data_IF_939607860263
#
_entry.id   IF_939607860263
#
_cell.length_a   1.000
_cell.length_b   1.000
_cell.length_c   1.000
_cell.angle_alpha   90.00
_cell.angle_beta   90.00
_cell.angle_gamma   90.00
#
_symmetry.space_group_name_H-M   'P 1'
#
loop_
_entity.id
_entity.type
_entity.pdbx_description
1 polymer ?
#
# COMPACT_ATOMS: atom_id res chain seq x y z
N UNK A 1 -31.49 9.64 36.29
CA UNK A 1 -32.45 9.46 35.67
C UNK A 1 -32.32 7.41 35.10
N UNK A 2 -33.46 7.05 35.60
CA UNK A 2 -33.33 5.53 36.05
C UNK A 2 -34.27 4.78 35.05
N UNK A 3 -33.94 3.90 33.92
CA UNK A 3 -34.89 3.12 33.44
C UNK A 3 -35.16 1.91 34.20
N UNK A 4 -36.46 2.11 34.36
CA UNK A 4 -37.11 0.87 34.95
C UNK A 4 -37.26 0.29 34.37
N UNK A 5 -37.16 -1.29 34.29
CA UNK A 5 -37.83 -2.36 33.66
C UNK A 5 -39.17 -3.11 33.80
N UNK A 6 -39.85 -3.25 33.04
CA UNK A 6 -41.04 -3.75 33.50
C UNK A 6 -40.84 -5.48 33.30
N UNK A 7 -41.21 -6.07 33.90
CA UNK A 7 -41.80 -7.25 34.17
C UNK A 7 -42.24 -7.83 33.23
N UNK A 8 -42.52 -8.54 31.99
CA UNK A 8 -43.17 -9.53 31.34
C UNK A 8 -43.45 -10.82 32.15
N UNK A 9 -44.69 -10.92 32.17
CA UNK A 9 -45.76 -12.15 33.35
C UNK A 9 -45.93 -13.22 31.90
N UNK A 10 -46.29 -14.64 32.97
CA UNK A 10 -45.47 -15.41 32.26
C UNK A 10 -46.68 -16.32 31.57
N UNK A 11 -46.87 -16.20 30.05
CA UNK A 11 -47.72 -17.35 29.51
C UNK A 11 -46.62 -18.15 28.14
N UNK A 12 -46.84 -19.30 27.93
CA UNK A 12 -46.84 -19.82 26.80
C UNK A 12 -45.54 -21.05 26.57
N UNK A 13 -45.27 -21.88 27.61
CA UNK A 13 -44.71 -23.08 27.47
C UNK A 13 -45.22 -23.51 25.95
N UNK A 14 -44.12 -22.90 24.55
CA UNK A 14 -43.93 -23.74 23.55
C UNK A 14 -42.89 -23.43 23.04
N UNK A 15 -41.90 -24.47 23.15
CA UNK A 15 -40.50 -24.85 22.70
C UNK A 15 -40.94 -24.62 20.92
N UNK A 16 -40.75 -23.86 20.22
CA UNK A 16 -40.53 -24.39 18.51
C UNK A 16 -39.69 -25.46 18.62
N UNK A 17 -38.52 -26.07 19.30
CA UNK A 17 -37.15 -26.66 18.91
C UNK A 17 -38.43 -28.47 18.92
N UNK A 18 -39.70 -28.14 18.04
CA UNK A 18 -39.71 -29.87 18.53
C UNK A 18 -39.42 -30.24 16.54
N UNK A 19 -38.08 -30.92 16.58
CA UNK A 19 -37.81 -31.54 15.62
C UNK A 19 -38.88 -31.77 14.62
N UNK A 20 -39.20 -31.44 13.31
CA UNK A 20 -39.93 -31.94 12.28
C UNK A 20 -38.93 -32.35 11.38
N UNK A 21 -38.35 -33.75 11.08
CA UNK A 21 -37.91 -33.53 9.73
C UNK A 21 -38.88 -33.51 8.52
N UNK A 22 -38.29 -32.08 8.40
CA UNK A 22 -39.32 -31.44 6.81
C UNK A 22 -38.20 -31.46 6.18
N UNK A 23 -38.93 -32.55 5.37
CA UNK A 23 -38.62 -32.86 3.91
C UNK A 23 -38.55 -31.45 3.01
N UNK A 24 -37.42 -30.37 3.38
CA UNK A 24 -38.13 -29.16 2.18
C UNK A 24 -38.52 -29.52 0.75
N UNK A 25 -39.84 -29.14 0.44
CA UNK A 25 -40.04 -29.09 -0.63
C UNK A 25 -39.50 -28.67 -2.00
N UNK A 26 -39.13 -29.07 -3.01
CA UNK A 26 -38.35 -28.62 -4.18
C UNK A 26 -38.43 -27.35 -4.33
N UNK A 27 -39.72 -26.43 -4.33
CA UNK A 27 -40.08 -25.33 -4.68
C UNK A 27 -39.53 -24.40 -3.12
N UNK A 28 -39.33 -24.48 -1.96
CA UNK A 28 -38.81 -23.83 -0.68
C UNK A 28 -37.19 -24.10 -1.02
N UNK A 29 -36.47 -25.29 -1.20
CA UNK A 29 -35.28 -25.19 -1.37
C UNK A 29 -34.58 -24.32 -2.18
N UNK A 30 -35.50 -23.86 -3.58
CA UNK A 30 -35.43 -23.07 -4.44
C UNK A 30 -35.54 -21.95 -4.19
N UNK A 31 -36.43 -21.34 -3.37
CA UNK A 31 -37.13 -20.19 -3.26
C UNK A 31 -35.52 -19.62 -2.30
N UNK A 32 -35.17 -20.43 -0.92
CA UNK A 32 -34.01 -20.13 -0.09
C UNK A 32 -33.32 -19.99 -0.65
N UNK A 33 -32.44 -20.84 -1.86
CA UNK A 33 -31.32 -20.68 -2.44
C UNK A 33 -31.35 -19.65 -3.06
N UNK A 34 -32.25 -19.13 -4.21
CA UNK A 34 -32.62 -17.63 -4.95
C UNK A 34 -32.65 -16.39 -4.03
N UNK A 35 -33.11 -16.59 -2.55
CA UNK A 35 -32.70 -15.75 -1.34
C UNK A 35 -31.37 -15.40 -1.18
N UNK A 36 -31.01 -16.93 -0.89
CA UNK A 36 -29.14 -16.84 -0.55
C UNK A 36 -28.36 -16.08 -1.63
N UNK A 37 -28.64 -16.24 -2.79
CA UNK A 37 -28.17 -16.04 -4.31
C UNK A 37 -28.27 -14.50 -4.54
N UNK A 38 -29.65 -13.68 -4.19
CA UNK A 38 -29.08 -12.63 -3.79
C UNK A 38 -29.04 -11.69 -3.06
N UNK A 39 -28.90 -12.08 -1.42
CA UNK A 39 -28.05 -11.61 -0.72
C UNK A 39 -26.61 -12.04 -0.62
N UNK A 40 -25.71 -12.84 -1.29
CA UNK A 40 -24.82 -13.04 -1.89
C UNK A 40 -24.19 -12.34 -2.85
N UNK A 41 -25.63 -12.23 -3.76
CA UNK A 41 -24.88 -11.04 -4.82
C UNK A 41 -25.00 -9.39 -4.66
N UNK A 42 -26.08 -9.30 -3.91
CA UNK A 42 -25.84 -8.26 -3.85
C UNK A 42 -25.53 -7.66 -2.03
N UNK A 43 -26.33 -7.41 -0.78
CA UNK A 43 -25.52 -7.08 0.16
C UNK A 43 -24.24 -7.30 0.48
N UNK A 44 -23.83 -8.14 0.64
CA UNK A 44 -22.89 -8.87 0.85
C UNK A 44 -21.61 -8.67 0.10
N UNK A 45 -21.89 -8.35 -1.04
CA UNK A 45 -20.61 -8.26 -1.90
C UNK A 45 -20.90 -7.24 -1.61
N UNK A 46 -21.64 -5.96 -2.10
CA UNK A 46 -21.33 -4.30 -1.20
C UNK A 46 -21.01 -4.51 -0.50
N UNK A 47 -21.06 -5.16 0.78
CA UNK A 47 -20.53 -5.29 2.69
C UNK A 47 -18.67 -5.00 1.82
N UNK A 48 -18.38 -6.25 1.37
CA UNK A 48 -16.65 -6.98 0.92
C UNK A 48 -16.04 -5.85 0.14
N UNK A 49 -17.38 -4.94 -0.95
CA UNK A 49 -16.94 -4.41 -2.14
C UNK A 49 -16.36 -2.79 -0.66
N UNK A 50 -17.16 -2.84 -0.08
CA UNK A 50 -17.15 -1.68 0.45
C UNK A 50 -15.61 -1.65 1.73
N UNK A 51 -15.55 -2.70 1.87
CA UNK A 51 -14.59 -3.42 2.96
C UNK A 51 -13.28 -2.94 2.13
N UNK A 52 -13.55 -3.69 1.19
CA UNK A 52 -11.93 -3.71 0.08
C UNK A 52 -11.27 -1.93 -0.27
N UNK A 53 -12.47 -1.19 0.04
CA UNK A 53 -12.15 0.02 -0.52
C UNK A 53 -11.73 0.33 -2.09
N UNK A 54 -11.81 1.10 -2.54
CA UNK A 54 -11.63 1.50 -4.15
C UNK A 54 -9.76 1.28 -4.36
N UNK A 55 -9.83 -0.19 -5.23
CA UNK A 55 -9.07 -0.75 -6.18
C UNK A 55 -7.21 -0.19 -5.88
N UNK A 56 -7.46 1.24 -6.11
CA UNK A 56 -6.00 2.11 -5.97
C UNK A 56 -5.80 3.01 -4.66
N UNK A 57 -6.55 2.17 -3.28
CA UNK A 57 -6.53 3.23 -2.04
C UNK A 57 -5.97 2.46 -1.48
N UNK A 58 -4.41 1.52 -1.65
CA UNK A 58 -3.55 1.35 -0.36
C UNK A 58 -2.90 2.31 0.60
N UNK A 59 -3.27 1.90 1.88
CA UNK A 59 -2.68 2.74 3.24
C UNK A 59 -1.31 2.55 3.05
N UNK A 60 -0.67 3.64 3.48
CA UNK A 60 0.72 3.68 3.22
C UNK A 60 1.28 2.48 4.70
N UNK A 61 0.63 2.30 5.33
CA UNK A 61 1.28 1.31 6.49
C UNK A 61 1.34 -0.48 5.74
N UNK A 62 0.20 -0.76 4.77
CA UNK A 62 0.20 -1.68 3.89
C UNK A 62 1.52 -1.86 2.81
N UNK A 63 1.90 -0.34 2.49
CA UNK A 63 2.90 -0.42 1.92
C UNK A 63 4.16 -0.64 2.47
N UNK A 64 4.78 -0.43 3.57
CA UNK A 64 5.35 -0.53 4.65
C UNK A 64 5.68 -1.81 5.04
N UNK A 65 4.45 -2.55 5.51
CA UNK A 65 5.13 -3.69 5.31
C UNK A 65 5.50 -4.99 4.61
N UNK A 66 4.67 -4.50 3.26
CA UNK A 66 5.39 -4.99 1.64
C UNK A 66 6.72 -5.28 2.00
N UNK A 67 7.50 -3.98 2.04
CA UNK A 67 8.67 -3.83 2.25
C UNK A 67 9.57 -3.94 3.22
N UNK A 68 9.13 -4.38 4.06
CA UNK A 68 9.87 -4.85 5.41
C UNK A 68 11.03 -5.82 5.37
N UNK A 69 10.99 -7.21 4.13
CA UNK A 69 11.91 -7.37 3.95
C UNK A 69 12.94 -6.96 3.31
N UNK A 70 12.95 -5.89 2.22
CA UNK A 70 13.49 -5.10 1.83
C UNK A 70 14.44 -3.86 2.75
N UNK A 71 13.74 -3.84 3.60
CA UNK A 71 14.16 -2.99 5.00
C UNK A 71 15.46 -3.79 5.78
N UNK A 72 15.09 -4.93 6.15
CA UNK A 72 15.99 -5.82 6.98
C UNK A 72 17.01 -6.34 6.06
N UNK A 73 17.20 -6.20 4.26
CA UNK A 73 18.07 -6.69 3.24
C UNK A 73 18.99 -5.12 3.52
N UNK A 74 18.27 -3.93 3.83
CA UNK A 74 19.09 -2.48 3.30
C UNK A 74 20.15 -2.49 4.51
N UNK A 75 19.70 -3.27 5.41
CA UNK A 75 20.75 -2.94 6.58
C UNK A 75 22.23 -4.05 6.77
N UNK A 76 22.41 -4.69 6.13
CA UNK A 76 23.19 -5.49 5.09
C UNK A 76 23.85 -4.68 4.33
N UNK A 77 23.50 -4.19 3.51
CA UNK A 77 23.72 -2.72 2.80
C UNK A 77 24.23 -1.50 3.24
N UNK A 78 23.67 -1.01 4.28
CA UNK A 78 24.24 -0.29 5.24
C UNK A 78 25.48 -0.26 6.16
N UNK A 79 25.70 -1.57 6.48
CA UNK A 79 27.09 -1.89 7.54
C UNK A 79 27.61 -2.75 6.60
N UNK A 80 27.43 -3.56 5.53
CA UNK A 80 28.22 -3.84 4.73
C UNK A 80 29.27 -2.91 4.32
N UNK A 81 30.44 -3.43 4.21
CA UNK A 81 31.64 -2.59 3.67
C UNK A 81 31.81 -3.53 1.90
N UNK A 82 30.78 -3.70 1.06
CA UNK A 82 30.89 -4.48 -0.15
C UNK A 82 31.75 -5.34 0.05
N UNK A 83 32.33 -6.34 1.08
CA UNK A 83 33.16 -7.62 1.31
C UNK A 83 34.52 -7.17 1.33
N UNK A 84 34.76 -5.76 1.53
CA UNK A 84 36.13 -5.20 1.86
C UNK A 84 36.37 -4.19 3.31
N UNK A 85 37.34 -3.55 3.54
CA UNK A 85 37.85 -2.91 4.86
C UNK A 85 36.94 -1.27 4.36
N UNK A 86 36.05 -1.14 5.07
CA UNK A 86 35.38 -0.75 5.09
C UNK A 86 35.79 1.23 4.99
N UNK A 87 36.75 1.31 5.85
CA UNK A 87 37.89 2.45 5.11
C UNK A 87 38.50 2.33 3.89
N UNK A 88 38.97 1.36 3.18
CA UNK A 88 39.15 1.38 1.64
C UNK A 88 37.98 1.37 0.83
N UNK A 89 36.51 1.17 0.75
CA UNK A 89 35.47 1.14 0.59
C UNK A 89 34.96 2.57 0.46
N UNK A 90 34.80 3.01 1.70
CA UNK A 90 34.83 4.59 1.67
C UNK A 90 35.60 5.66 1.15
N UNK A 91 36.96 5.51 0.98
CA UNK A 91 37.75 6.27 0.14
C UNK A 91 37.38 5.98 -1.42
N UNK A 92 37.38 4.24 -1.76
CA UNK A 92 37.04 4.42 -3.10
C UNK A 92 36.14 5.28 -3.73
N UNK A 93 35.38 5.35 -3.10
CA UNK A 93 33.56 5.64 -3.15
C UNK A 93 33.86 7.62 -3.48
N UNK A 94 35.07 8.18 -2.50
CA UNK A 94 35.36 9.31 -2.05
C UNK A 94 34.56 10.18 -0.95
N UNK A 95 34.81 9.08 0.21
CA UNK A 95 34.47 9.67 1.21
C UNK A 95 35.83 9.62 1.65
N UNK A 96 35.70 11.00 2.59
CA UNK A 96 36.90 11.12 3.85
C UNK A 96 37.13 10.51 5.08
N UNK A 97 36.18 9.62 5.59
CA UNK A 97 35.95 8.90 6.65
C UNK A 97 34.93 7.63 6.35
N UNK A 98 35.06 6.70 7.11
CA UNK A 98 33.77 5.08 7.03
C UNK A 98 33.11 6.05 7.37
N UNK A 99 32.78 6.64 8.71
CA UNK A 99 31.53 7.13 9.40
C UNK A 99 30.57 8.24 8.49
N UNK A 100 31.43 8.55 7.55
CA UNK A 100 30.41 9.64 6.33
C UNK A 100 29.94 8.64 5.37
N UNK A 101 30.69 7.85 5.08
CA UNK A 101 29.90 6.55 4.17
C UNK A 101 28.71 6.10 4.86
N UNK A 102 28.88 5.76 6.31
CA UNK A 102 27.38 4.64 7.02
C UNK A 102 26.60 5.92 7.43
N UNK A 103 26.63 7.22 7.82
CA UNK A 103 26.11 8.31 8.02
C UNK A 103 24.84 8.58 6.20
N UNK A 104 25.58 8.88 5.10
CA UNK A 104 25.00 8.87 3.83
C UNK A 104 24.46 7.43 3.53
N UNK A 105 25.11 6.58 3.52
CA UNK A 105 24.28 5.32 3.05
C UNK A 105 22.72 5.26 4.24
N UNK A 106 23.01 5.41 5.24
CA UNK A 106 21.81 5.67 6.23
C UNK A 106 20.37 6.31 5.64
N UNK A 107 21.43 7.69 5.52
CA UNK A 107 20.35 8.93 5.29
C UNK A 107 19.63 8.85 3.96
N UNK A 108 20.25 7.94 3.07
CA UNK A 108 19.51 7.80 1.50
C UNK A 108 18.76 6.27 1.80
N UNK A 109 19.03 5.20 2.78
CA UNK A 109 18.18 4.16 2.91
C UNK A 109 16.82 4.90 3.88
N UNK A 110 17.30 5.80 4.50
CA UNK A 110 15.90 6.15 5.39
C UNK A 110 15.07 6.95 4.26
N UNK A 111 15.53 8.02 3.16
CA UNK A 111 14.96 8.52 2.70
C UNK A 111 14.00 7.85 1.60
N UNK A 112 14.74 6.91 1.28
CA UNK A 112 14.44 5.60 0.08
C UNK A 112 13.32 5.28 0.64
N UNK A 113 13.46 4.88 2.20
CA UNK A 113 12.00 3.94 2.43
C UNK A 113 10.75 5.15 3.30
N UNK A 114 11.23 6.56 3.30
CA UNK A 114 10.10 7.19 3.62
C UNK A 114 9.20 8.11 2.55
N UNK A 115 10.41 8.30 1.67
CA UNK A 115 9.22 8.87 0.23
C UNK A 115 9.25 7.87 -1.29
N UNK A 116 10.26 7.39 -1.46
CA UNK A 116 10.49 6.46 -2.73
C UNK A 116 10.17 5.49 -2.63
N UNK A 117 10.39 4.38 -2.22
CA UNK A 117 9.54 3.07 -1.65
C UNK A 117 7.99 2.94 -1.92
N UNK A 118 7.48 4.03 -0.84
CA UNK A 118 6.38 3.75 -0.39
C UNK A 118 5.06 4.36 -2.18
N UNK A 119 5.93 5.31 -2.72
CA UNK A 119 5.32 5.54 -4.14
C UNK A 119 5.50 4.87 -5.08
N UNK A 120 5.91 2.92 -4.82
CA UNK A 120 6.00 2.19 -5.81
C UNK A 120 4.61 1.56 -6.34
N UNK A 121 4.16 1.08 -4.84
CA UNK A 121 2.93 0.66 -5.05
C UNK A 121 1.95 1.27 -5.64
N UNK A 122 1.27 2.72 -5.22
CA UNK A 122 0.00 3.50 -5.84
C UNK A 122 0.87 3.69 -7.79
N UNK A 123 1.40 3.49 -7.95
CA UNK A 123 2.97 4.10 -9.44
C UNK A 123 2.28 2.41 -10.29
N UNK A 124 2.14 1.57 -9.58
CA UNK A 124 2.48 0.34 -10.33
C UNK A 124 0.53 -0.21 -10.43
N UNK A 125 0.02 -0.22 -9.36
CA UNK A 125 -1.31 -0.25 -9.41
C UNK A 125 -2.20 0.76 -9.97
N UNK A 126 -1.90 2.28 -9.99
CA UNK A 126 -2.77 3.10 -11.22
C UNK A 126 -1.87 2.63 -12.86
N UNK A 127 -0.73 2.10 -12.85
CA UNK A 127 -0.69 1.77 -14.18
C UNK A 127 -1.21 0.38 -15.00
N UNK A 128 -1.29 -0.55 -13.83
CA UNK A 128 -2.01 -1.78 -14.42
C UNK A 128 -3.56 -1.39 -14.49
N UNK A 129 -4.22 -0.10 -13.41
CA UNK A 129 -5.12 0.05 -14.29
C UNK A 129 -5.70 0.46 -15.42
N UNK A 130 -4.73 1.77 -15.64
CA UNK A 130 -4.73 1.95 -16.98
C UNK A 130 -4.48 0.66 -17.84
N UNK A 131 -3.92 -0.39 -18.18
CA UNK A 131 -3.46 -1.31 -18.69
C UNK A 131 -4.80 -2.30 -18.80
N UNK A 132 -5.42 -2.45 -17.62
CA UNK A 132 -6.69 -3.03 -18.01
C UNK A 132 -7.95 -2.39 -18.40
N UNK A 133 -8.46 -1.11 -18.87
CA UNK A 133 -8.77 -0.60 -19.24
C UNK A 133 -8.75 -0.51 -20.48
N UNK A 134 -7.70 0.00 -21.40
CA UNK A 134 -7.00 -0.09 -22.42
C UNK A 134 -7.26 -1.39 -23.18
N UNK A 135 -6.76 -2.56 -22.82
CA UNK A 135 -6.78 -3.58 -23.23
C UNK A 135 -7.65 -4.95 -23.00
N UNK A 136 -8.68 -5.40 -23.90
CA UNK A 136 -8.98 -6.35 -23.76
C UNK A 136 -8.89 -7.56 -23.90
N UNK A 137 -7.47 -7.93 -24.44
CA UNK A 137 -6.74 -8.88 -24.63
C UNK A 137 -5.99 -9.23 -23.86
N UNK A 138 -6.10 -10.48 -23.09
CA UNK A 138 -5.80 -11.29 -21.43
C UNK A 138 -4.27 -11.08 -22.19
N UNK A 139 -3.63 -11.67 -23.14
CA UNK A 139 -1.86 -11.76 -22.93
C UNK A 139 -1.39 -10.55 -23.32
N UNK A 140 -1.91 -9.37 -23.97
CA UNK A 140 -1.55 -8.15 -24.28
C UNK A 140 -1.49 -7.19 -22.88
N UNK A 141 -2.75 -7.85 -22.06
CA UNK A 141 -2.57 -7.46 -20.67
C UNK A 141 -1.53 -7.92 -19.86
N UNK A 142 -1.30 -9.38 -20.12
CA UNK A 142 -0.25 -9.96 -19.27
C UNK A 142 1.33 -9.02 -19.41
N UNK A 143 1.56 -8.96 -21.15
CA UNK A 143 2.75 -8.47 -21.60
C UNK A 143 3.13 -7.03 -21.00
N UNK A 144 2.26 -6.36 -21.48
CA UNK A 144 2.17 -4.87 -20.80
C UNK A 144 2.24 -4.38 -18.75
N UNK A 145 1.73 -5.38 -17.93
CA UNK A 145 1.86 -5.68 -17.14
C UNK A 145 3.36 -6.06 -16.79
N UNK A 146 3.92 -6.54 -17.54
CA UNK A 146 5.23 -7.39 -16.64
C UNK A 146 6.08 -5.97 -17.33
N UNK A 147 5.76 -5.12 -18.29
CA UNK A 147 6.75 -3.89 -18.72
C UNK A 147 5.95 -3.08 -18.08
N UNK A 148 4.99 -2.66 -17.44
CA UNK A 148 4.69 -1.77 -16.45
C UNK A 148 5.25 -2.22 -15.19
N UNK A 149 5.75 -3.30 -14.51
CA UNK A 149 6.32 -3.19 -13.13
C UNK A 149 7.76 -3.49 -13.65
N UNK A 150 8.68 -3.67 -14.58
CA UNK A 150 9.71 -3.11 -15.02
C UNK A 150 10.23 -1.85 -14.58
N UNK A 151 9.54 -1.02 -15.33
CA UNK A 151 9.46 0.76 -15.50
C UNK A 151 9.24 1.08 -14.06
N UNK A 152 8.36 0.43 -13.60
CA UNK A 152 8.05 0.95 -12.20
C UNK A 152 9.08 1.12 -10.97
N UNK A 153 10.02 -0.35 -11.48
CA UNK A 153 11.17 -0.84 -10.68
C UNK A 153 12.39 -0.06 -11.14
N UNK A 154 12.53 0.57 -12.59
CA UNK A 154 14.13 0.42 -12.95
C UNK A 154 13.34 2.34 -12.42
N UNK A 155 12.33 2.64 -12.19
CA UNK A 155 12.20 4.65 -11.95
C UNK A 155 13.02 4.76 -10.62
N UNK A 156 11.94 3.70 -9.89
CA UNK A 156 12.52 3.83 -8.07
C UNK A 156 14.21 3.74 -8.14
N UNK A 157 14.53 2.74 -8.25
CA UNK A 157 15.98 2.32 -8.69
C UNK A 157 16.74 3.68 -9.25
N UNK A 158 16.21 4.51 -10.20
CA UNK A 158 16.90 6.20 -10.66
C UNK A 158 16.83 6.84 -9.68
N UNK A 159 15.55 7.52 -9.05
CA UNK A 159 15.09 7.78 -8.33
C UNK A 159 16.18 7.71 -6.99
N UNK A 160 16.45 6.75 -6.38
CA UNK A 160 16.99 6.24 -5.30
C UNK A 160 18.78 6.52 -5.73
N UNK A 161 19.09 6.06 -6.45
CA UNK A 161 20.43 6.18 -7.44
C UNK A 161 21.15 7.74 -7.10
N UNK A 162 19.57 8.78 -8.14
CA UNK A 162 20.09 10.13 -8.16
C UNK A 162 19.96 10.88 -6.60
N UNK A 163 19.35 10.29 -5.99
CA UNK A 163 18.93 11.26 -4.35
C UNK A 163 20.37 10.65 -4.16
N UNK A 164 20.76 9.49 -3.71
CA UNK A 164 22.18 8.99 -3.20
C UNK A 164 23.27 9.90 -4.15
N UNK A 165 23.62 10.13 -5.14
CA UNK A 165 24.51 10.86 -5.77
C UNK A 165 24.72 11.92 -5.44
N UNK A 166 23.63 12.79 -5.38
CA UNK A 166 23.13 14.56 -4.94
C UNK A 166 23.95 14.52 -4.11
N UNK A 167 23.31 14.02 -3.18
CA UNK A 167 23.13 13.67 -1.36
C UNK A 167 24.91 13.86 -1.17
N UNK A 168 25.50 12.40 -1.97
CA UNK A 168 26.73 11.80 -1.27
C UNK A 168 27.62 13.13 -2.03
N UNK A 169 27.41 13.84 -3.33
CA UNK A 169 28.27 15.08 -3.65
C UNK A 169 27.89 15.82 -2.87
N UNK A 170 26.90 16.58 -2.67
CA UNK A 170 26.74 18.23 -1.63
C UNK A 170 27.25 18.13 0.07
N UNK A 171 27.13 16.45 0.27
CA UNK A 171 27.71 17.23 1.81
C UNK A 171 28.81 16.69 2.02
N UNK A 172 29.67 15.87 1.07
CA UNK A 172 31.10 15.23 1.68
C UNK A 172 31.89 15.32 0.51
N UNK A 173 31.75 16.15 -0.60
CA UNK A 173 32.90 16.11 -1.44
C UNK A 173 33.44 17.49 -2.03
N UNK A 174 31.93 18.21 -2.51
CA UNK A 174 32.57 19.32 -2.30
C UNK A 174 31.17 20.87 -2.19
N UNK A 175 30.81 21.30 -1.66
CA UNK A 175 29.85 22.32 -1.12
C UNK A 175 29.33 22.73 -2.58
N UNK A 176 29.03 22.56 -3.72
CA UNK A 176 28.42 23.02 -4.47
C UNK A 176 26.90 23.23 -4.77
N UNK A 177 26.54 24.76 -4.68
CA UNK A 177 25.28 25.34 -4.61
C UNK A 177 24.29 24.60 -5.66
N UNK A 178 25.13 24.31 -6.65
CA UNK A 178 24.08 23.84 -7.74
C UNK A 178 23.59 22.00 -7.08
N UNK A 179 24.89 21.72 -6.18
CA UNK A 179 24.02 20.36 -6.37
C UNK A 179 23.35 19.97 -4.52
N UNK A 180 23.18 21.17 -3.76
CA UNK A 180 22.03 21.45 -2.78
C UNK A 180 20.87 21.59 -3.76
N UNK A 181 20.85 22.46 -4.40
CA UNK A 181 19.56 23.03 -5.34
C UNK A 181 19.29 21.77 -6.09
N UNK A 182 19.84 20.57 -6.88
CA UNK A 182 19.60 20.00 -7.38
C UNK A 182 18.79 18.60 -6.53
N UNK A 183 19.20 18.54 -5.51
CA UNK A 183 18.51 17.45 -4.23
C UNK A 183 17.14 18.34 -3.67
N UNK A 184 17.57 19.91 -3.44
CA UNK A 184 16.10 20.32 -3.14
C UNK A 184 15.02 20.34 -4.41
N UNK A 185 15.28 20.54 -5.47
CA UNK A 185 14.27 20.18 -6.32
C UNK A 185 13.86 18.96 -6.31
N UNK A 186 14.90 17.63 -6.10
CA UNK A 186 14.53 16.16 -6.21
C UNK A 186 13.48 15.93 -5.17
N UNK A 187 13.40 16.01 -4.06
CA UNK A 187 13.07 16.20 -2.83
C UNK A 187 11.76 16.69 -3.02
N UNK A 188 11.76 18.24 -3.45
CA UNK A 188 10.37 18.36 -3.75
C UNK A 188 9.46 17.96 -4.68
N UNK A 189 9.83 17.66 -5.82
CA UNK A 189 9.32 16.69 -6.55
C UNK A 189 8.98 15.01 -6.24
N UNK A 190 9.80 14.65 -5.24
CA UNK A 190 9.09 13.62 -4.66
C UNK A 190 7.92 13.33 -3.74
N UNK A 191 8.43 14.61 -3.23
CA UNK A 191 6.90 14.87 -2.01
C UNK A 191 6.33 15.54 -2.27
N UNK A 192 6.20 16.05 -3.68
CA UNK A 192 4.77 16.19 -4.39
C UNK A 192 3.94 15.23 -5.04
N UNK A 193 5.15 14.00 -5.44
CA UNK A 193 4.44 13.10 -5.82
C UNK A 193 3.65 11.78 -5.17
N UNK A 194 4.38 11.98 -4.15
CA UNK A 194 4.03 11.42 -2.64
C UNK A 194 2.60 11.73 -2.37
N UNK A 195 2.35 12.99 -2.43
CA UNK A 195 1.17 13.89 -1.81
C UNK A 195 0.35 13.48 -2.66
N UNK A 196 0.27 13.56 -4.25
CA UNK A 196 -0.33 13.58 -5.10
C UNK A 196 -0.97 12.42 -5.24
N UNK A 197 -0.04 10.90 -5.01
CA UNK A 197 -0.49 9.89 -5.02
C UNK A 197 -1.64 9.45 -3.94
N UNK A 198 -1.28 10.14 -2.62
CA UNK A 198 -1.60 9.69 -1.14
C UNK A 198 -3.12 10.72 -0.83
N UNK A 199 -2.90 11.49 -1.17
CA UNK A 199 -3.66 13.40 -0.62
C UNK A 199 -4.71 13.30 -1.87
N UNK A 200 -5.04 12.43 -2.68
CA UNK A 200 -5.99 12.81 -3.96
C UNK A 200 -7.55 13.33 -2.86
N UNK A 201 -7.87 13.90 -3.48
CA UNK A 201 -9.49 14.01 -2.84
C UNK A 201 -10.31 13.08 -3.35
N UNK A 202 -10.10 12.08 -4.09
CA UNK A 202 -10.69 10.95 -4.16
C UNK A 202 -10.47 9.58 -3.24
N UNK A 203 -9.34 9.72 -2.22
CA UNK A 203 -9.27 8.76 -1.59
C UNK A 203 -9.95 9.09 -0.07
N UNK A 204 -10.05 10.52 0.22
CA UNK A 204 -10.78 11.18 1.43
C UNK A 204 -12.33 10.50 1.52
N UNK A 205 -12.92 10.99 0.47
CA UNK A 205 -14.44 10.18 -0.13
C UNK A 205 -14.19 8.99 -0.02
N UNK A 206 -13.43 7.91 0.34
CA UNK A 206 -13.53 6.49 0.57
C UNK A 206 -13.12 6.24 2.06
N UNK A 207 -12.72 7.35 2.51
CA UNK A 207 -12.71 6.86 4.24
C UNK A 207 -14.03 7.52 4.83
N UNK A 208 -14.54 8.53 4.44
CA UNK A 208 -15.80 8.86 5.20
C UNK A 208 -16.76 7.78 4.30
N UNK A 209 -16.94 7.45 3.01
CA UNK A 209 -17.51 6.40 2.64
C UNK A 209 -17.39 5.02 3.67
N UNK A 210 -16.29 4.77 4.44
CA UNK A 210 -16.49 3.47 4.79
C UNK A 210 -16.62 3.74 6.29
N UNK A 211 -16.40 5.01 6.36
CA UNK A 211 -17.42 5.48 8.41
C UNK A 211 -18.75 4.92 7.95
N UNK A 212 -19.60 5.94 6.46
CA UNK A 212 -20.53 5.22 6.49
C UNK A 212 -21.77 3.74 6.78
N UNK A 213 -20.62 2.93 5.82
CA UNK A 213 -20.87 1.82 6.07
C UNK A 213 -20.58 0.87 6.90
N UNK A 214 -20.00 1.60 8.20
CA UNK A 214 -19.99 0.61 9.56
C UNK A 214 -21.03 1.13 10.53
N UNK A 215 -21.44 2.58 9.64
CA UNK A 215 -23.02 3.14 10.98
C UNK A 215 -24.30 2.26 10.57
N UNK A 216 -24.12 1.41 9.45
CA UNK A 216 -25.60 1.60 8.61
C UNK A 216 -25.81 0.12 9.20
N UNK A 217 -25.70 -0.66 9.64
CA UNK A 217 -24.96 -2.54 10.66
C UNK A 217 -25.59 -2.40 12.19
#
# INVERSE_FOLDING_TARGET
>A
DSFRVEPLSPMGNRSPFAKKNGSWSRSERKKRFNNFNRYVRGPLRESVLCSIGKEVDIPLSLCLICFLPLIFYSAVSVLGCDGDRCDVTAKQVGYATGSQYFVANSLSWVLGFGIIIPTTQPLLLRMVKVIVTLSKNVPVQVCCTVVSTFLAYLWVFSWQGLVTATMTTALFRETSPFFLLALAIQLILLTFQMWYLFFQPSQIQGVTLQEDCYTEF
#
